data_IF_353824598720
#
_entry.id   IF_353824598720
#
_cell.length_a   1.000
_cell.length_b   1.000
_cell.length_c   1.000
_cell.angle_alpha   90.00
_cell.angle_beta   90.00
_cell.angle_gamma   90.00
#
_symmetry.space_group_name_H-M   'P 1'
#
loop_
_entity.id
_entity.type
_entity.pdbx_description
1 polymer ?
#
# COMPACT_ATOMS: atom_id res chain seq x y z
N UNK A 1 10.12 38.22 -13.95
CA UNK A 1 8.99 38.14 -12.99
C UNK A 1 8.23 36.98 -13.19
N UNK A 2 8.65 35.93 -14.09
CA UNK A 2 7.50 34.95 -14.34
C UNK A 2 8.02 33.77 -13.93
N UNK A 3 9.58 33.89 -13.05
CA UNK A 3 9.85 32.49 -12.59
C UNK A 3 8.84 31.74 -11.12
N UNK A 4 8.81 32.78 -10.12
CA UNK A 4 7.51 32.45 -9.26
C UNK A 4 6.48 31.91 -9.38
N UNK A 5 5.73 32.46 -10.40
CA UNK A 5 4.31 31.93 -10.77
C UNK A 5 4.54 30.82 -11.57
N UNK A 6 5.71 30.26 -11.90
CA UNK A 6 5.90 28.80 -13.39
C UNK A 6 6.12 27.98 -11.88
N UNK A 7 7.09 28.25 -10.86
CA UNK A 7 7.11 27.46 -9.50
C UNK A 7 5.88 26.96 -9.03
N UNK A 8 4.87 27.86 -8.94
CA UNK A 8 3.93 27.97 -8.19
C UNK A 8 2.88 27.17 -8.75
N UNK A 9 2.58 26.96 -9.94
CA UNK A 9 1.76 26.53 -10.97
C UNK A 9 2.39 24.69 -10.95
N UNK A 10 3.83 24.54 -10.49
CA UNK A 10 4.42 23.35 -10.93
C UNK A 10 3.84 22.58 -9.60
N UNK A 11 3.87 23.71 -8.26
CA UNK A 11 3.62 22.75 -7.26
C UNK A 11 2.36 22.30 -7.23
N UNK A 12 1.64 23.44 -7.84
CA UNK A 12 -0.03 23.00 -7.64
C UNK A 12 -0.77 22.23 -8.42
N UNK A 13 0.44 21.79 -9.32
CA UNK A 13 -0.24 20.43 -10.31
C UNK A 13 0.67 19.45 -9.83
N UNK A 14 1.69 19.63 -8.98
CA UNK A 14 2.00 18.38 -8.26
C UNK A 14 1.19 18.03 -7.25
N UNK A 15 1.08 18.90 -6.27
CA UNK A 15 -0.29 18.68 -5.37
C UNK A 15 -1.25 18.03 -5.32
N UNK A 16 -2.29 18.62 -6.27
CA UNK A 16 -2.87 17.86 -6.74
C UNK A 16 -3.11 16.27 -7.33
N UNK A 17 -2.19 15.96 -8.13
CA UNK A 17 -1.45 14.64 -8.50
C UNK A 17 -1.41 13.61 -7.30
N UNK A 18 -0.54 14.12 -6.58
CA UNK A 18 -0.68 13.64 -5.19
C UNK A 18 -2.06 13.49 -4.65
N UNK A 19 -2.78 14.25 -4.47
CA UNK A 19 -3.80 13.88 -4.06
C UNK A 19 -5.04 12.98 -4.85
N UNK A 20 -4.70 12.70 -6.04
CA UNK A 20 -5.47 11.90 -6.71
C UNK A 20 -4.89 10.38 -6.70
N UNK A 21 -3.48 10.39 -6.56
CA UNK A 21 -3.36 9.18 -6.37
C UNK A 21 -3.09 8.66 -4.74
N UNK A 22 -3.06 9.43 -3.50
CA UNK A 22 -3.35 9.01 -2.40
C UNK A 22 -5.10 8.63 -2.23
N UNK A 23 -5.69 9.46 -2.98
CA UNK A 23 -7.50 9.49 -2.74
C UNK A 23 -7.96 9.26 -4.47
N UNK A 24 -7.82 8.76 -4.86
CA UNK A 24 -8.53 8.17 -6.57
C UNK A 24 -9.79 8.32 -6.59
N UNK A 25 -10.24 8.59 -5.96
CA UNK A 25 -11.59 9.51 -6.27
C UNK A 25 -11.95 10.65 -4.93
N UNK A 26 -12.42 11.19 -5.66
CA UNK A 26 -12.11 12.64 -4.61
C UNK A 26 -13.72 13.42 -4.80
N UNK A 27 -14.25 13.77 -3.72
CA UNK A 27 -15.53 14.55 -4.10
C UNK A 27 -15.72 15.99 -3.70
N UNK A 28 -16.79 16.38 -4.37
CA UNK A 28 -16.79 17.79 -3.58
C UNK A 28 -16.98 18.00 -2.13
N UNK A 29 -17.87 17.00 -1.43
CA UNK A 29 -18.52 16.99 -0.09
C UNK A 29 -16.83 16.47 0.75
N UNK A 30 -16.28 15.69 0.71
CA UNK A 30 -14.87 15.30 1.14
C UNK A 30 -13.46 16.01 0.59
N UNK A 31 -13.39 16.53 -0.20
CA UNK A 31 -12.33 16.79 -0.96
C UNK A 31 -12.59 18.26 -1.78
N UNK A 32 -13.12 19.03 -0.95
CA UNK A 32 -13.49 20.18 -1.75
C UNK A 32 -12.27 21.06 -2.67
N UNK A 33 -10.85 21.42 -1.36
CA UNK A 33 -9.86 22.38 -2.02
C UNK A 33 -8.88 21.34 -2.87
N UNK A 34 -9.26 20.22 -2.64
CA UNK A 34 -8.52 19.50 -4.08
C UNK A 34 -9.00 18.91 -5.18
N UNK A 35 -9.89 18.85 -5.30
CA UNK A 35 -10.81 18.65 -6.24
C UNK A 35 -11.13 20.45 -6.81
N UNK A 36 -10.96 21.36 -6.13
CA UNK A 36 -10.97 22.80 -6.89
C UNK A 36 -9.31 22.60 -7.52
N UNK A 37 -8.37 22.18 -6.95
CA UNK A 37 -7.20 22.31 -7.13
C UNK A 37 -6.97 21.43 -9.03
N UNK A 38 -7.34 20.38 -8.19
CA UNK A 38 -7.55 19.17 -9.89
C UNK A 38 -8.06 20.10 -10.95
N UNK A 39 -9.30 20.17 -10.50
CA UNK A 39 -10.43 21.16 -11.89
C UNK A 39 -9.82 22.24 -12.34
N UNK A 40 -8.72 23.09 -11.32
CA UNK A 40 -7.98 24.06 -12.05
C UNK A 40 -7.17 23.77 -13.13
N UNK A 41 -6.42 22.58 -12.70
CA UNK A 41 -5.33 21.69 -13.78
C UNK A 41 -5.46 20.83 -14.53
N UNK A 42 -6.75 20.53 -15.23
CA UNK A 42 -7.29 18.98 -15.32
C UNK A 42 -7.13 18.82 -16.85
N UNK A 43 -6.39 20.17 -17.43
CA UNK A 43 -6.27 19.65 -19.04
C UNK A 43 -4.64 18.95 -18.68
N UNK A 44 -3.66 19.50 -18.11
CA UNK A 44 -2.58 19.26 -17.62
C UNK A 44 -2.15 17.64 -17.01
N UNK A 45 -3.44 17.70 -15.98
CA UNK A 45 -3.51 16.71 -14.84
C UNK A 45 -4.28 15.22 -16.05
N UNK A 46 -4.93 15.36 -16.73
CA UNK A 46 -5.40 14.46 -17.68
C UNK A 46 -4.44 13.84 -18.56
N UNK A 47 -3.75 14.87 -19.19
CA UNK A 47 -2.70 14.59 -20.29
C UNK A 47 -1.53 13.71 -19.36
N UNK A 48 -1.12 14.37 -17.99
CA UNK A 48 0.11 13.95 -17.30
C UNK A 48 -0.14 12.20 -17.22
N UNK A 49 -1.42 12.11 -16.59
CA UNK A 49 -1.55 10.85 -16.04
C UNK A 49 -1.84 9.75 -16.74
N UNK A 50 -2.50 10.19 -18.41
CA UNK A 50 -2.51 9.35 -19.70
C UNK A 50 -0.92 9.10 -20.17
N UNK A 51 -0.22 10.14 -20.32
CA UNK A 51 1.25 9.76 -21.07
C UNK A 51 2.00 8.98 -20.21
N UNK A 52 2.35 9.62 -18.72
CA UNK A 52 3.37 8.98 -17.88
C UNK A 52 3.15 7.57 -17.51
N UNK A 53 1.73 7.51 -17.05
CA UNK A 53 1.02 6.38 -16.35
C UNK A 53 0.10 5.61 -17.20
N UNK A 54 -0.42 6.05 -17.91
CA UNK A 54 -1.48 4.94 -18.51
C UNK A 54 -2.83 5.25 -17.97
N UNK A 55 -2.50 6.34 -16.97
CA UNK A 55 -4.22 6.42 -15.95
C UNK A 55 -5.38 7.37 -16.71
N UNK A 56 -6.56 6.85 -16.93
CA UNK A 56 -7.48 8.28 -17.15
C UNK A 56 -8.06 8.96 -16.00
N UNK A 57 -8.08 10.16 -16.02
CA UNK A 57 -8.62 11.10 -15.11
C UNK A 57 -9.75 11.47 -15.68
N UNK A 58 -10.71 11.66 -14.85
CA UNK A 58 -12.43 11.88 -15.18
C UNK A 58 -12.23 13.03 -14.43
N UNK A 59 -13.04 14.58 -14.72
CA UNK A 59 -13.03 15.62 -13.68
C UNK A 59 -14.54 16.00 -13.62
N UNK A 60 -14.84 16.27 -13.50
CA UNK A 60 -16.65 16.57 -13.38
C UNK A 60 -16.72 17.86 -12.13
N UNK A 61 -17.91 18.39 -12.39
CA UNK A 61 -18.13 19.43 -11.46
C UNK A 61 -18.29 19.05 -9.78
N UNK A 62 -18.49 17.93 -9.59
CA UNK A 62 -18.71 17.07 -8.31
C UNK A 62 -17.72 15.83 -7.71
N UNK A 63 -17.06 15.74 -8.81
CA UNK A 63 -15.54 14.65 -8.50
C UNK A 63 -14.98 14.57 -9.78
N UNK A 64 -13.47 14.04 -9.00
CA UNK A 64 -12.63 13.72 -9.70
C UNK A 64 -12.02 12.26 -9.99
N UNK A 65 -12.45 11.51 -10.55
CA UNK A 65 -11.59 10.04 -10.41
C UNK A 65 -10.35 9.56 -11.30
N UNK A 66 -9.78 9.22 -10.48
CA UNK A 66 -8.21 8.76 -11.30
C UNK A 66 -8.32 7.02 -10.90
N UNK A 67 -8.89 6.87 -12.89
CA UNK A 67 -8.80 5.32 -12.50
C UNK A 67 -7.73 5.17 -13.30
N UNK A 68 -7.41 4.25 -12.48
CA UNK A 68 -6.05 3.28 -12.48
C UNK A 68 -5.98 1.85 -13.03
N UNK A 69 -4.65 1.98 -14.16
CA UNK A 69 -5.20 0.79 -14.68
C UNK A 69 -4.32 -0.43 -13.89
N UNK A 70 -4.60 -1.95 -14.49
CA UNK A 70 -4.38 -2.67 -13.38
C UNK A 70 -3.33 -2.66 -12.96
N UNK A 71 -2.95 -3.66 -11.21
CA UNK A 71 -1.73 -3.34 -10.90
C UNK A 71 -0.82 -4.57 -11.46
N UNK A 72 0.21 -4.12 -11.83
CA UNK A 72 1.36 -5.37 -12.12
C UNK A 72 1.38 -6.65 -10.92
N UNK A 73 1.75 -7.98 -11.43
CA UNK A 73 1.52 -8.81 -10.30
C UNK A 73 2.27 -9.18 -9.43
N UNK A 74 3.80 -8.08 -9.38
CA UNK A 74 4.62 -7.78 -8.40
C UNK A 74 4.25 -6.85 -7.09
N UNK A 75 2.98 -6.15 -7.46
CA UNK A 75 2.35 -4.94 -6.66
C UNK A 75 1.69 -5.38 -5.48
N UNK A 76 1.90 -5.10 -4.36
CA UNK A 76 1.60 -5.89 -3.03
C UNK A 76 -0.16 -5.23 -3.11
N UNK A 77 -1.03 -6.43 -2.55
CA UNK A 77 -2.33 -6.23 -2.50
C UNK A 77 -2.46 -5.23 -1.26
N UNK A 78 -3.65 -4.02 -2.27
CA UNK A 78 -4.25 -3.00 -1.29
C UNK A 78 -5.76 -3.67 -1.58
N UNK A 79 -5.97 -4.21 -0.30
CA UNK A 79 -7.34 -4.58 -0.05
C UNK A 79 -8.43 -3.33 0.25
N UNK A 80 -9.44 -3.78 0.14
CA UNK A 80 -10.44 -2.48 1.07
C UNK A 80 -10.35 -2.95 2.23
N UNK A 81 -10.54 -1.70 3.00
CA UNK A 81 -10.53 -1.99 4.66
C UNK A 81 -11.98 -1.98 5.33
N UNK A 82 -11.78 -2.19 6.44
CA UNK A 82 -12.93 -2.18 7.18
C UNK A 82 -12.98 -0.97 7.91
N UNK A 83 -13.78 0.01 7.89
CA UNK A 83 -13.71 1.69 8.84
C UNK A 83 -13.48 1.81 10.22
N UNK A 84 -13.65 0.40 11.00
CA UNK A 84 -13.38 0.19 12.17
C UNK A 84 -12.21 0.36 13.03
N UNK A 85 -11.85 1.00 14.15
CA UNK A 85 -10.74 0.91 14.85
C UNK A 85 -9.76 -0.16 14.94
N UNK A 86 -10.80 -1.74 14.91
CA UNK A 86 -9.88 -2.64 15.07
C UNK A 86 -10.09 -3.52 13.23
N UNK A 87 -10.58 -2.88 12.34
CA UNK A 87 -10.66 -2.97 11.02
C UNK A 87 -9.48 -3.87 10.49
N UNK A 88 -10.15 -5.17 10.04
CA UNK A 88 -9.23 -6.36 8.89
C UNK A 88 -9.55 -5.59 7.87
N UNK A 89 -8.85 -6.55 6.56
CA UNK A 89 -9.17 -6.60 5.36
C UNK A 89 -10.15 -6.77 4.76
N UNK A 90 -11.07 -6.70 3.59
CA UNK A 90 -12.32 -7.00 3.41
C UNK A 90 -11.79 -8.92 2.81
N UNK A 91 -12.51 -9.82 3.38
CA UNK A 91 -12.41 -10.97 3.07
C UNK A 91 -13.82 -11.02 1.62
N UNK A 92 -13.75 -12.02 0.88
CA UNK A 92 -14.16 -12.49 -0.37
C UNK A 92 -16.00 -12.12 -0.16
N UNK A 93 -16.51 -12.48 1.08
CA UNK A 93 -17.90 -11.94 1.68
C UNK A 93 -18.14 -10.93 1.51
N UNK A 94 -17.36 -10.21 2.13
CA UNK A 94 -17.25 -8.58 2.19
C UNK A 94 -17.88 -8.18 0.67
N UNK A 95 -16.85 -8.48 -0.22
CA UNK A 95 -16.83 -7.74 -1.34
C UNK A 95 -17.80 -8.44 -1.91
N UNK A 96 -18.09 -9.84 -2.14
CA UNK A 96 -19.62 -10.00 -2.58
C UNK A 96 -20.87 -8.94 -2.24
N UNK A 97 -20.98 -8.76 -1.09
CA UNK A 97 -22.25 -7.80 -0.43
C UNK A 97 -21.52 -6.20 -1.51
N UNK A 98 -20.58 -5.92 -1.20
CA UNK A 98 -20.06 -4.75 -2.03
C UNK A 98 -20.79 -4.65 -3.27
N UNK A 99 -20.57 -5.74 -4.26
CA UNK A 99 -20.85 -5.81 -5.82
C UNK A 99 -22.01 -5.70 -5.77
N UNK A 100 -23.05 -6.62 -4.97
CA UNK A 100 -24.54 -6.54 -5.15
C UNK A 100 -25.16 -5.29 -5.16
N UNK A 101 -24.48 -4.54 -3.73
CA UNK A 101 -24.68 -3.44 -3.55
C UNK A 101 -24.40 -2.38 -4.87
N UNK A 102 -23.53 -2.55 -5.37
CA UNK A 102 -23.04 -1.27 -6.70
C UNK A 102 -24.10 -1.87 -7.83
N UNK A 103 -24.15 -3.35 -7.83
CA UNK A 103 -25.42 -3.64 -9.01
C UNK A 103 -26.75 -3.26 -8.26
N UNK A 104 -27.07 -3.39 -7.22
CA UNK A 104 -29.09 -2.36 -7.17
C UNK A 104 -28.70 -1.29 -7.04
N UNK A 105 -27.66 -0.75 -6.46
CA UNK A 105 -27.68 0.78 -6.50
C UNK A 105 -27.63 1.54 -8.42
N UNK A 106 -26.94 0.90 -8.77
CA UNK A 106 -26.99 0.91 -10.71
C UNK A 106 -28.58 0.71 -11.54
N UNK A 107 -28.89 0.14 -10.71
CA UNK A 107 -30.67 -0.28 -11.00
C UNK A 107 -31.04 0.96 -11.33
N UNK A 108 -31.98 0.84 -12.45
CA UNK A 108 -32.52 2.09 -13.16
C UNK A 108 -33.78 2.56 -12.44
N UNK A 109 -34.36 1.64 -11.84
CA UNK A 109 -35.56 1.97 -11.18
C UNK A 109 -35.22 2.30 -8.86
N UNK A 110 -34.15 2.44 -8.83
CA UNK A 110 -33.20 3.08 -7.74
C UNK A 110 -33.25 4.47 -8.03
N UNK A 111 -33.57 5.07 -6.79
CA UNK A 111 -34.07 6.75 -6.66
C UNK A 111 -32.44 7.23 -6.21
N UNK A 112 -32.35 8.47 -6.04
CA UNK A 112 -31.47 9.59 -5.65
C UNK A 112 -31.79 9.40 -3.87
N UNK A 113 -32.62 8.86 -3.43
CA UNK A 113 -33.10 8.43 -1.99
C UNK A 113 -33.66 7.26 -1.67
N UNK A 114 -32.39 6.69 -0.88
CA UNK A 114 -33.21 4.74 -0.45
C UNK A 114 -33.02 4.69 0.50
N UNK A 115 -33.68 4.07 1.09
CA UNK A 115 -33.98 3.39 2.79
C UNK A 115 -33.12 2.46 2.73
N UNK A 116 -32.33 2.13 3.46
CA UNK A 116 -31.55 1.05 3.59
C UNK A 116 -32.58 -0.58 3.86
N UNK A 117 -33.36 -0.66 4.96
CA UNK A 117 -34.01 -1.88 4.61
C UNK A 117 -34.60 -2.28 3.58
N UNK A 118 -35.46 -1.15 3.02
CA UNK A 118 -36.11 -1.77 1.33
C UNK A 118 -34.72 -2.16 0.25
N UNK A 119 -33.86 -1.49 0.33
CA UNK A 119 -32.64 -1.81 -0.44
C UNK A 119 -31.91 -3.06 -0.15
N UNK A 120 -31.66 -3.43 0.83
CA UNK A 120 -30.97 -4.84 1.41
C UNK A 120 -32.37 -5.36 1.52
N UNK A 121 -34.22 -5.80 1.28
CA UNK A 121 -34.73 -6.81 0.78
C UNK A 121 -34.76 -6.61 -0.87
N UNK A 122 -34.26 -6.03 -1.56
CA UNK A 122 -34.12 -6.11 -2.77
C UNK A 122 -32.54 -6.66 -3.70
N UNK A 123 -31.57 -6.01 -2.56
CA UNK A 123 -30.53 -7.11 -2.71
C UNK A 123 -30.17 -8.42 -2.53
N UNK A 124 -31.05 -8.75 -1.40
CA UNK A 124 -31.18 -10.25 -1.52
C UNK A 124 -32.00 -10.86 -2.37
N UNK A 125 -33.04 -10.44 -2.70
CA UNK A 125 -33.64 -11.07 -3.71
C UNK A 125 -32.92 -10.62 -5.42
N UNK A 126 -32.23 -10.07 -5.30
CA UNK A 126 -30.85 -10.00 -6.45
C UNK A 126 -30.10 -11.30 -6.81
N UNK A 127 -29.87 -11.11 -5.44
CA UNK A 127 -28.70 -11.93 -4.72
C UNK A 127 -29.61 -13.77 -5.34
N UNK A 128 -30.66 -14.14 -4.45
CA UNK A 128 -31.27 -15.07 -4.64
C UNK A 128 -31.21 -15.58 -5.98
N UNK A 129 -31.68 -14.16 -7.30
CA UNK A 129 -31.77 -14.16 -8.60
C UNK A 129 -30.56 -14.73 -8.93
N UNK A 130 -29.35 -14.78 -8.59
CA UNK A 130 -28.03 -15.08 -9.27
C UNK A 130 -27.71 -16.23 -8.94
N UNK A 131 -28.41 -16.68 -7.92
CA UNK A 131 -28.08 -18.32 -7.25
C UNK A 131 -26.90 -17.72 -5.86
N UNK A 132 -26.72 -16.81 -5.22
CA UNK A 132 -25.83 -16.39 -4.50
C UNK A 132 -26.56 -16.38 -3.19
N UNK A 133 -26.27 -17.20 -2.11
CA UNK A 133 -27.16 -17.40 -0.78
C UNK A 133 -26.78 -16.47 0.29
N UNK A 134 -27.32 -15.27 0.50
CA UNK A 134 -27.56 -14.49 1.41
C UNK A 134 -28.23 -14.58 2.87
N UNK A 135 -27.44 -15.13 4.16
CA UNK A 135 -28.34 -15.27 5.31
C UNK A 135 -28.74 -13.86 5.99
N UNK A 136 -29.62 -14.24 6.53
CA UNK A 136 -30.11 -13.01 7.37
C UNK A 136 -29.63 -13.45 8.84
N UNK A 137 -28.02 -13.03 9.31
CA UNK A 137 -27.84 -13.23 10.51
C UNK A 137 -26.68 -11.67 11.16
N UNK A 138 -26.14 -11.58 12.40
CA UNK A 138 -25.62 -10.33 12.38
C UNK A 138 -23.99 -10.74 12.25
N UNK A 139 -23.58 -11.53 11.63
CA UNK A 139 -22.28 -12.07 10.70
C UNK A 139 -22.42 -11.59 9.68
N UNK A 140 -23.68 -11.47 8.65
CA UNK A 140 -23.91 -10.61 7.08
C UNK A 140 -24.06 -8.79 7.59
N UNK A 141 -24.40 -8.99 8.30
CA UNK A 141 -25.05 -7.36 8.59
C UNK A 141 -23.94 -6.44 8.74
N UNK A 142 -23.08 -7.59 9.22
CA UNK A 142 -21.63 -6.70 9.56
C UNK A 142 -20.65 -6.59 8.15
N UNK A 143 -21.20 -7.61 7.50
CA UNK A 143 -20.20 -7.88 5.84
C UNK A 143 -21.13 -6.56 4.72
N UNK A 144 -22.32 -6.12 5.29
CA UNK A 144 -23.56 -5.38 4.76
C UNK A 144 -22.82 -3.77 4.53
N UNK A 145 -22.93 -3.65 6.50
CA UNK A 145 -22.56 -2.30 7.02
C UNK A 145 -21.23 -2.07 6.38
N UNK A 146 -20.22 -2.84 6.38
CA UNK A 146 -18.67 -2.36 6.36
C UNK A 146 -18.57 -1.75 4.36
N UNK A 147 -19.71 -2.65 3.59
CA UNK A 147 -19.71 -2.44 2.27
C UNK A 147 -20.45 -1.33 1.97
N UNK A 148 -21.29 -0.95 2.78
CA UNK A 148 -21.63 0.65 2.83
C UNK A 148 -21.49 1.69 2.95
N UNK A 149 -20.44 0.89 4.56
CA UNK A 149 -19.73 2.39 4.74
C UNK A 149 -18.49 2.55 3.64
N UNK A 150 -17.77 1.57 3.03
CA UNK A 150 -17.08 1.72 1.63
C UNK A 150 -17.38 2.78 0.84
N UNK A 151 -18.72 2.54 0.31
CA UNK A 151 -19.31 3.47 -0.71
C UNK A 151 -19.10 4.92 0.19
N UNK A 152 -19.90 5.20 1.33
CA UNK A 152 -19.68 6.46 1.89
C UNK A 152 -18.31 7.10 2.25
N UNK A 153 -17.30 5.81 2.53
CA UNK A 153 -16.05 6.60 1.89
C UNK A 153 -15.75 7.46 1.18
N UNK A 154 -16.04 6.49 -0.26
CA UNK A 154 -15.74 6.97 -1.60
C UNK A 154 -16.55 8.38 -2.32
N UNK A 155 -17.63 8.81 -1.14
CA UNK A 155 -18.57 9.46 -0.72
C UNK A 155 -19.85 9.67 -2.92
N UNK A 156 -19.73 7.87 -2.23
CA UNK A 156 -21.14 7.44 -3.59
C UNK A 156 -22.59 7.64 -3.35
N UNK A 157 -22.30 7.09 -1.20
CA UNK A 157 -23.69 7.42 -0.64
C UNK A 157 -23.51 8.48 0.48
N UNK A 158 -24.90 9.02 0.98
CA UNK A 158 -24.27 10.10 2.10
C UNK A 158 -25.83 9.53 3.41
N UNK A 159 -25.19 9.50 4.44
CA UNK A 159 -26.22 9.18 5.48
C UNK A 159 -26.78 10.83 5.24
N UNK A 160 -28.15 10.86 5.17
CA UNK A 160 -28.96 11.82 5.59
C UNK A 160 -29.91 11.98 6.30
N UNK A 161 -30.15 10.66 6.95
CA UNK A 161 -31.27 10.23 8.13
C UNK A 161 -30.73 8.91 8.61
N UNK A 162 -30.81 9.19 9.77
CA UNK A 162 -30.18 7.78 10.50
C UNK A 162 -28.91 7.99 9.88
N UNK A 163 -28.22 6.17 10.70
CA UNK A 163 -26.61 5.73 10.04
C UNK A 163 -27.22 4.35 9.90
N UNK A 164 -25.48 3.89 8.96
CA UNK A 164 -25.91 2.40 8.41
C UNK A 164 -25.79 1.45 9.52
N UNK A 165 -24.42 2.44 10.34
CA UNK A 165 -24.26 1.41 11.85
C UNK A 165 -25.28 0.88 13.01
N UNK A 166 -26.44 1.97 13.03
CA UNK A 166 -27.95 2.14 13.45
C UNK A 166 -28.22 1.15 13.28
N UNK A 167 -28.53 0.78 11.39
CA UNK A 167 -29.25 0.05 10.89
C UNK A 167 -28.99 -1.57 11.38
N UNK A 168 -27.62 -1.47 11.11
CA UNK A 168 -27.00 -2.99 11.41
C UNK A 168 -26.97 -3.39 13.21
N UNK A 169 -26.93 -2.24 14.02
CA UNK A 169 -26.80 -2.62 15.65
C UNK A 169 -28.60 -3.05 15.83
N UNK A 170 -29.07 -1.79 15.29
CA UNK A 170 -30.26 -2.04 16.37
C UNK A 170 -31.53 -2.30 14.79
N UNK A 171 -31.32 -2.26 14.41
CA UNK A 171 -32.33 -1.97 12.96
C UNK A 171 -33.04 -0.83 12.37
N UNK A 172 -32.39 0.38 13.20
CA UNK A 172 -33.28 1.93 13.01
C UNK A 172 -32.91 1.55 11.52
N UNK A 173 -33.99 2.33 11.05
CA UNK A 173 -34.08 2.50 9.73
C UNK A 173 -32.80 3.93 8.88
N UNK A 174 -32.26 4.13 7.99
CA UNK A 174 -31.69 4.87 7.31
C UNK A 174 -31.74 5.40 5.97
N UNK A 175 -32.16 6.99 5.59
CA UNK A 175 -32.29 7.27 4.22
C UNK A 175 -30.98 7.57 4.26
N UNK A 176 -30.57 7.32 2.74
CA UNK A 176 -29.38 7.19 1.86
C UNK A 176 -29.59 8.26 0.91
N UNK A 177 -28.33 9.37 0.66
CA UNK A 177 -28.42 10.41 -0.58
C UNK A 177 -27.43 9.19 -1.22
N UNK A 178 -27.55 8.80 -2.83
CA UNK A 178 -27.10 8.10 -3.76
C UNK A 178 -26.33 9.44 -4.74
N UNK A 179 -24.97 9.81 -5.18
CA UNK A 179 -24.25 10.28 -5.78
C UNK A 179 -24.21 9.75 -7.30
N UNK A 180 -25.81 9.88 -7.90
CA UNK A 180 -25.97 8.90 -9.34
C UNK A 180 -24.81 8.91 -10.41
N UNK A 181 -24.15 10.10 -10.49
CA UNK A 181 -23.43 10.66 -11.49
C UNK A 181 -22.27 10.05 -11.31
N UNK A 182 -21.67 9.60 -9.73
CA UNK A 182 -20.40 8.77 -9.23
C UNK A 182 -20.24 7.69 -9.49
N UNK A 183 -21.52 7.06 -9.61
CA UNK A 183 -21.40 5.80 -9.17
C UNK A 183 -20.81 4.89 -10.05
N UNK A 184 -21.58 4.97 -11.62
CA UNK A 184 -21.25 4.43 -13.10
C UNK A 184 -18.61 4.36 -12.86
N UNK A 185 -18.68 5.46 -12.40
CA UNK A 185 -17.00 5.61 -12.34
C UNK A 185 -16.29 4.60 -11.43
N UNK A 186 -17.50 4.33 -10.19
CA UNK A 186 -16.48 2.93 -9.25
C UNK A 186 -15.78 1.50 -10.48
N UNK A 187 -16.52 1.42 -11.14
CA UNK A 187 -15.73 0.62 -12.04
C UNK A 187 -15.07 1.11 -13.25
N UNK A 188 -13.76 0.41 -12.78
CA UNK A 188 -12.64 0.97 -13.68
C UNK A 188 -12.78 0.31 -15.44
N UNK A 189 -13.98 -0.27 -16.09
CA UNK A 189 -14.42 -0.71 -17.41
C UNK A 189 -15.35 -1.14 -17.11
N UNK A 190 -16.29 -0.92 -18.82
CA UNK A 190 -17.42 -1.49 -18.92
C UNK A 190 -17.23 -3.23 -18.48
N UNK A 191 -18.88 -3.39 -18.02
CA UNK A 191 -18.67 -5.22 -17.66
C UNK A 191 -19.50 -5.69 -19.00
N UNK A 192 -20.29 -4.87 -20.25
CA UNK A 192 -20.51 -5.17 -20.81
C UNK A 192 -19.47 -6.28 -22.19
N UNK A 193 -19.87 -7.44 -22.61
CA UNK A 193 -19.10 -8.35 -23.16
C UNK A 193 -18.12 -8.63 -22.43
N UNK A 194 -17.92 -8.80 -21.08
CA UNK A 194 -17.05 -9.65 -20.49
C UNK A 194 -17.59 -11.28 -19.81
N UNK A 195 -16.90 -12.19 -20.38
CA UNK A 195 -17.47 -13.19 -20.19
C UNK A 195 -16.65 -14.15 -19.20
N UNK A 196 -15.53 -13.51 -18.10
CA UNK A 196 -14.93 -14.54 -16.88
C UNK A 196 -14.59 -13.35 -16.13
N UNK A 197 -14.82 -13.53 -14.87
CA UNK A 197 -14.25 -12.45 -13.09
C UNK A 197 -13.03 -12.00 -13.94
N UNK A 198 -11.99 -12.90 -14.24
CA UNK A 198 -10.52 -12.71 -14.56
C UNK A 198 -10.19 -11.52 -15.53
N UNK A 199 -11.12 -11.19 -16.39
CA UNK A 199 -10.94 -10.03 -17.45
C UNK A 199 -11.46 -8.62 -16.76
N UNK A 200 -11.82 -8.63 -15.65
CA UNK A 200 -11.95 -7.34 -14.91
C UNK A 200 -10.17 -7.17 -14.35
N UNK A 201 -9.80 -8.09 -13.60
CA UNK A 201 -8.47 -7.69 -13.39
C UNK A 201 -7.35 -7.64 -14.98
N UNK A 202 -7.53 -8.35 -15.64
CA UNK A 202 -6.75 -8.11 -16.77
C UNK A 202 -6.67 -6.59 -17.23
N UNK A 203 -5.66 -6.52 -17.84
CA UNK A 203 -5.47 -4.85 -18.48
C UNK A 203 -6.22 -5.00 -20.00
N UNK A 204 -6.47 -3.87 -20.78
CA UNK A 204 -6.98 -3.96 -22.07
C UNK A 204 -6.11 -5.14 -23.30
N UNK A 205 -6.21 -6.28 -23.52
CA UNK A 205 -5.74 -7.30 -23.79
C UNK A 205 -5.15 -6.48 -25.26
N UNK A 206 -5.34 -5.43 -26.30
CA UNK A 206 -4.82 -4.82 -27.55
C UNK A 206 -4.59 -3.90 -27.09
N UNK A 207 -4.19 -3.58 -25.61
CA UNK A 207 -3.10 -2.63 -25.05
C UNK A 207 -1.43 -2.43 -25.35
N UNK A 208 -0.73 -2.57 -26.22
CA UNK A 208 1.05 -2.60 -26.30
C UNK A 208 1.05 -1.72 -24.58
N UNK A 209 1.79 -2.46 -24.10
CA UNK A 209 2.06 -1.73 -22.82
C UNK A 209 3.74 -1.50 -22.99
N UNK A 210 3.82 -0.21 -22.81
CA UNK A 210 5.39 0.52 -23.81
C UNK A 210 6.09 0.41 -22.04
N UNK A 211 7.24 -0.69 -21.81
CA UNK A 211 8.42 -0.33 -20.86
C UNK A 211 8.88 0.76 -20.00
N UNK A 212 8.87 1.99 -20.33
CA UNK A 212 8.88 3.23 -20.34
C UNK A 212 7.43 3.57 -19.43
N UNK A 213 6.31 3.39 -19.69
CA UNK A 213 5.28 3.30 -19.05
C UNK A 213 5.05 2.47 -17.77
N UNK A 214 4.93 1.09 -18.07
CA UNK A 214 5.25 0.45 -17.15
C UNK A 214 5.76 0.66 -16.05
N UNK A 215 6.86 0.87 -16.66
CA UNK A 215 8.48 0.67 -15.48
C UNK A 215 7.98 2.10 -14.23
N UNK A 216 7.52 3.22 -15.07
CA UNK A 216 6.72 4.45 -14.31
C UNK A 216 5.87 4.28 -13.37
N UNK A 217 5.00 3.28 -13.81
CA UNK A 217 3.57 2.75 -13.03
C UNK A 217 4.27 1.43 -11.85
N UNK A 218 4.99 0.81 -11.92
CA UNK A 218 5.76 0.37 -11.51
C UNK A 218 6.36 0.62 -9.73
N UNK A 219 7.18 1.78 -10.70
CA UNK A 219 7.77 3.21 -9.33
C UNK A 219 7.08 3.78 -8.91
N UNK A 220 5.86 4.27 -9.26
CA UNK A 220 4.96 4.76 -8.52
C UNK A 220 4.19 3.99 -7.34
N UNK A 221 3.78 2.73 -8.16
CA UNK A 221 2.44 1.71 -7.29
C UNK A 221 3.30 0.47 -6.43
N UNK A 222 4.70 0.77 -6.56
CA UNK A 222 5.17 -0.56 -5.78
C UNK A 222 6.22 -0.21 -4.34
N UNK A 223 6.36 -0.52 -3.53
CA UNK A 223 6.77 -0.24 -2.61
C UNK A 223 8.65 -0.26 -2.85
N UNK A 224 8.66 -1.31 -3.81
CA UNK A 224 10.05 -1.60 -4.18
C UNK A 224 9.85 -2.52 -5.07
N UNK A 225 10.91 -1.91 -6.41
CA UNK A 225 10.55 -2.23 -7.75
C UNK A 225 11.81 -3.75 -8.02
N UNK A 226 11.56 -4.77 -7.48
CA UNK A 226 12.63 -5.62 -7.69
C UNK A 226 13.04 -6.01 -9.17
N UNK A 227 14.54 -6.33 -9.44
CA UNK A 227 14.94 -6.24 -10.09
C UNK A 227 14.72 -7.66 -11.01
N UNK A 228 14.59 -8.74 -10.40
CA UNK A 228 13.96 -10.42 -11.15
C UNK A 228 12.04 -10.26 -11.70
N UNK A 229 11.73 -8.76 -10.91
CA UNK A 229 10.32 -8.95 -11.65
C UNK A 229 10.29 -7.79 -13.03
N UNK A 230 11.39 -7.30 -13.23
CA UNK A 230 11.27 -6.76 -14.25
C UNK A 230 11.51 -7.29 -15.96
N UNK A 231 10.75 -6.85 -16.86
CA UNK A 231 10.95 -7.40 -18.27
C UNK A 231 12.31 -7.13 -18.76
N UNK A 232 12.66 -7.89 -19.90
CA UNK A 232 13.71 -7.14 -20.57
C UNK A 232 13.66 -5.17 -21.21
N UNK A 233 12.38 -5.37 -21.53
CA UNK A 233 12.57 -3.98 -21.86
C UNK A 233 12.45 -2.94 -20.80
N UNK A 234 12.07 -3.29 -19.84
CA UNK A 234 11.78 -2.27 -18.67
C UNK A 234 13.30 -2.41 -18.02
N UNK A 235 13.99 -3.37 -17.96
CA UNK A 235 15.14 -3.46 -17.31
C UNK A 235 16.17 -2.71 -18.23
N UNK A 236 16.01 -2.33 -19.34
CA UNK A 236 16.52 -2.00 -20.26
C UNK A 236 16.00 -0.03 -20.62
N UNK A 237 14.76 0.16 -20.10
CA UNK A 237 14.35 1.50 -20.08
C UNK A 237 14.75 2.11 -18.37
N UNK A 238 15.04 1.20 -17.17
CA UNK A 238 16.14 1.55 -16.02
C UNK A 238 17.20 1.88 -16.25
N UNK A 239 17.82 1.20 -17.12
CA UNK A 239 19.72 1.72 -17.93
C UNK A 239 19.95 2.55 -18.62
N UNK A 240 18.74 2.78 -19.21
CA UNK A 240 19.63 4.15 -20.06
C UNK A 240 18.65 5.27 -20.07
N UNK A 241 17.60 5.05 -19.10
CA UNK A 241 16.59 6.22 -19.22
C UNK A 241 16.48 6.99 -17.60
N UNK A 242 17.62 6.60 -17.00
CA UNK A 242 17.45 5.98 -15.45
C UNK A 242 17.45 8.41 -15.14
N UNK A 243 17.74 8.65 -15.80
CA UNK A 243 18.06 9.96 -15.87
C UNK A 243 16.55 10.96 -15.94
N UNK A 244 16.02 10.68 -16.78
CA UNK A 244 14.74 11.11 -17.69
C UNK A 244 13.74 10.73 -16.41
N UNK A 245 13.54 9.74 -16.14
CA UNK A 245 12.61 8.74 -15.00
C UNK A 245 12.70 9.68 -13.85
N UNK A 246 13.79 9.54 -13.24
CA UNK A 246 13.79 10.36 -12.03
C UNK A 246 13.18 11.76 -11.93
N UNK A 247 13.81 12.38 -13.28
CA UNK A 247 13.19 13.46 -13.51
C UNK A 247 11.88 14.11 -13.74
N UNK A 248 11.54 12.97 -14.29
CA UNK A 248 9.80 12.55 -14.40
C UNK A 248 8.86 12.59 -13.55
N UNK A 249 9.78 12.06 -12.38
CA UNK A 249 8.80 11.46 -11.31
C UNK A 249 8.88 12.55 -9.94
N UNK A 250 10.37 12.81 -9.97
CA UNK A 250 10.52 14.08 -8.97
C UNK A 250 9.35 15.71 -9.65
N UNK A 251 9.29 16.05 -10.94
CA UNK A 251 8.73 16.63 -11.59
C UNK A 251 7.33 17.04 -11.33
N UNK A 252 6.39 15.62 -11.61
CA UNK A 252 5.23 15.57 -11.47
C UNK A 252 4.75 15.29 -10.17
N UNK A 253 5.29 14.42 -9.43
CA UNK A 253 5.00 13.71 -8.22
C UNK A 253 5.30 13.94 -6.90
N UNK A 254 7.09 14.81 -7.18
CA UNK A 254 7.66 14.79 -6.20
C UNK A 254 8.55 13.83 -5.29
N UNK A 255 8.78 12.54 -6.18
CA UNK A 255 9.33 11.67 -5.54
C UNK A 255 10.77 11.61 -6.38
N UNK A 256 11.37 10.75 -5.17
CA UNK A 256 13.24 10.88 -5.80
C UNK A 256 13.30 9.46 -5.75
N UNK A 257 14.02 8.95 -7.12
CA UNK A 257 14.19 7.59 -7.78
C UNK A 257 15.74 7.01 -7.21
N UNK A 258 15.73 6.07 -5.87
CA UNK A 258 16.81 5.81 -5.73
C UNK A 258 17.00 4.17 -6.68
N UNK A 259 17.99 3.83 -7.08
CA UNK A 259 18.30 2.47 -8.22
C UNK A 259 20.03 1.96 -7.64
N UNK A 260 19.54 0.70 -7.35
CA UNK A 260 20.74 -0.03 -6.54
C UNK A 260 21.08 -1.53 -7.45
N UNK A 261 21.41 -2.48 -7.09
CA UNK A 261 21.87 -3.69 -7.72
C UNK A 261 20.63 -4.83 -7.89
N UNK A 262 20.20 -4.72 -6.26
CA UNK A 262 18.61 -5.02 -5.79
C UNK A 262 17.43 -4.87 -6.85
N UNK A 263 17.39 -3.88 -6.81
CA UNK A 263 15.92 -2.86 -7.56
C UNK A 263 15.77 -1.64 -7.54
N UNK A 264 14.87 -0.73 -7.63
CA UNK A 264 14.58 0.27 -7.67
C UNK A 264 13.32 1.07 -6.69
N UNK A 265 13.35 2.18 -5.94
CA UNK A 265 12.08 3.03 -5.85
C UNK A 265 12.24 4.22 -5.70
N UNK A 266 10.65 4.48 -5.91
CA UNK A 266 10.47 6.02 -5.36
C UNK A 266 10.25 6.11 -4.53
N UNK A 267 10.84 6.91 -4.10
CA UNK A 267 9.98 7.69 -2.04
C UNK A 267 10.03 8.58 -2.22
N UNK A 268 8.86 9.40 -1.33
CA UNK A 268 8.38 10.66 -1.21
C UNK A 268 9.62 11.03 0.09
N UNK A 269 10.44 11.67 -0.17
CA UNK A 269 11.08 12.50 1.44
C UNK A 269 10.15 13.12 2.29
N UNK A 270 9.00 13.66 2.18
CA UNK A 270 8.28 14.00 3.15
C UNK A 270 7.27 13.52 3.51
N UNK A 271 6.79 12.10 3.25
CA UNK A 271 6.24 11.33 3.59
C UNK A 271 4.83 11.10 3.65
N UNK A 272 4.11 12.01 2.63
CA UNK A 272 2.76 12.70 2.55
C UNK A 272 1.95 11.60 1.74
N UNK A 273 2.81 11.00 0.54
CA UNK A 273 2.23 9.73 -0.54
C UNK A 273 2.96 8.39 -0.16
N UNK A 274 2.77 8.62 1.55
CA UNK A 274 3.74 6.74 1.51
C UNK A 274 2.76 5.83 2.33
N UNK A 275 2.29 4.79 1.80
CA UNK A 275 0.84 4.16 2.55
C UNK A 275 1.74 3.41 3.70
N UNK A 276 2.83 2.69 3.49
CA UNK A 276 3.63 2.42 4.88
C UNK A 276 4.56 2.81 4.82
N UNK A 277 4.54 3.45 6.13
CA UNK A 277 5.91 4.03 7.09
C UNK A 277 6.86 3.03 6.74
N UNK A 278 8.29 2.80 6.75
CA UNK A 278 9.40 1.82 7.32
C UNK A 278 10.45 2.28 7.26
N UNK A 279 11.51 2.37 8.36
CA UNK A 279 11.03 1.83 9.76
C UNK A 279 10.27 3.00 9.98
N UNK A 280 9.57 2.60 11.08
CA UNK A 280 8.26 3.97 11.84
C UNK A 280 7.95 3.75 13.29
N UNK A 281 7.26 3.89 13.69
CA UNK A 281 6.55 4.00 15.00
C UNK A 281 5.85 2.77 14.91
N UNK A 282 5.19 2.22 16.15
CA UNK A 282 4.68 0.84 16.77
C UNK A 282 5.04 -0.22 16.74
N UNK A 283 4.82 -1.18 17.23
CA UNK A 283 5.25 -2.40 17.97
C UNK A 283 5.58 -3.51 16.79
N UNK A 284 5.04 -3.73 15.55
CA UNK A 284 4.82 -4.47 14.42
C UNK A 284 5.95 -3.82 13.75
N UNK A 285 6.11 -2.79 13.68
CA UNK A 285 7.64 -1.84 12.81
C UNK A 285 8.61 -2.17 13.45
N UNK A 286 8.31 -1.88 14.25
CA UNK A 286 10.07 -2.17 15.48
C UNK A 286 10.35 -3.69 15.70
N UNK A 287 9.76 -4.76 15.76
CA UNK A 287 9.78 -6.13 15.93
C UNK A 287 9.88 -6.49 14.38
N UNK A 288 9.67 -5.87 13.13
CA UNK A 288 9.91 -6.57 12.31
C UNK A 288 11.29 -5.92 11.71
N UNK A 289 11.75 -4.71 11.99
CA UNK A 289 12.84 -4.11 12.13
C UNK A 289 14.37 -4.97 12.21
N UNK A 290 14.00 -5.30 13.79
CA UNK A 290 14.91 -6.37 14.59
C UNK A 290 14.91 -7.50 14.23
N UNK A 291 13.68 -8.18 13.76
CA UNK A 291 13.42 -9.26 13.27
C UNK A 291 14.58 -9.32 12.58
N UNK A 292 14.30 -8.46 11.26
CA UNK A 292 15.27 -8.22 9.91
C UNK A 292 16.81 -8.07 10.64
N UNK A 293 17.09 -7.21 10.76
CA UNK A 293 18.60 -7.03 11.26
C UNK A 293 19.24 -8.57 12.48
N UNK A 294 18.30 -9.16 12.84
CA UNK A 294 19.08 -9.99 13.82
C UNK A 294 19.20 -11.26 12.75
N UNK A 295 18.23 -11.71 11.69
CA UNK A 295 18.45 -12.39 10.54
C UNK A 295 19.40 -12.16 9.55
N UNK A 296 19.51 -11.20 9.34
CA UNK A 296 20.77 -10.26 8.58
C UNK A 296 22.06 -10.65 9.47
N UNK A 297 22.67 -10.55 10.50
CA UNK A 297 23.49 -10.55 11.24
C UNK A 297 23.95 -12.37 11.84
N UNK A 298 22.37 -13.12 11.74
CA UNK A 298 22.90 -14.64 11.66
C UNK A 298 23.67 -15.36 10.29
N UNK A 299 23.09 -14.96 9.35
CA UNK A 299 23.28 -15.45 8.39
C UNK A 299 24.14 -14.62 7.51
N UNK A 300 24.70 -13.80 7.53
CA UNK A 300 25.79 -12.75 6.66
C UNK A 300 25.63 -12.47 5.62
N UNK A 301 24.51 -12.47 4.66
CA UNK A 301 24.35 -12.96 3.33
C UNK A 301 25.35 -11.63 2.47
N UNK A 302 25.78 -12.30 1.16
CA UNK A 302 26.81 -11.58 -0.03
C UNK A 302 25.60 -10.89 -0.73
N UNK A 303 26.67 -10.51 -1.12
CA UNK A 303 26.19 -10.16 -3.27
C UNK A 303 25.91 -11.31 -3.86
N UNK A 304 24.56 -11.71 -4.60
CA UNK A 304 24.41 -12.71 -5.30
C UNK A 304 23.91 -14.20 -4.26
N UNK A 305 23.71 -13.88 -3.28
CA UNK A 305 23.06 -14.92 -2.44
C UNK A 305 21.59 -15.19 -2.59
N UNK A 306 21.01 -16.15 -3.01
CA UNK A 306 19.78 -16.85 -3.95
C UNK A 306 19.13 -17.65 -2.68
N UNK A 307 17.74 -17.07 -3.40
CA UNK A 307 16.57 -18.83 -2.01
C UNK A 307 15.70 -19.02 -3.41
N UNK A 308 15.08 -20.68 -3.03
CA UNK A 308 14.15 -21.14 -4.12
C UNK A 308 13.02 -20.80 -3.60
N UNK A 309 11.98 -20.72 -4.17
CA UNK A 309 10.70 -20.37 -4.18
C UNK A 309 9.69 -21.12 -5.69
N UNK A 310 9.24 -22.18 -4.92
CA UNK A 310 7.71 -22.69 -6.05
C UNK A 310 9.35 -23.13 -7.29
N UNK A 311 10.68 -23.70 -7.44
CA UNK A 311 11.19 -24.24 -8.13
C UNK A 311 12.32 -22.92 -8.82
N UNK A 312 12.29 -21.66 -8.36
CA UNK A 312 12.42 -20.69 -9.41
C UNK A 312 13.35 -20.01 -8.46
N UNK A 313 14.70 -19.68 -8.88
CA UNK A 313 16.24 -19.33 -8.01
C UNK A 313 15.75 -17.60 -8.37
N UNK A 314 15.48 -17.03 -6.77
CA UNK A 314 15.38 -15.92 -6.64
C UNK A 314 16.82 -15.23 -5.53
N UNK A 315 16.80 -13.69 -5.84
CA UNK A 315 17.61 -13.00 -5.19
C UNK A 315 17.17 -13.09 -3.70
N UNK A 316 18.03 -13.85 -2.89
CA UNK A 316 17.56 -13.37 -1.22
C UNK A 316 18.16 -14.53 -0.20
N UNK A 317 17.59 -14.65 1.14
CA UNK A 317 18.14 -15.20 2.22
C UNK A 317 16.87 -15.90 2.41
N UNK A 318 17.05 -17.32 2.45
CA UNK A 318 16.16 -17.78 3.04
C UNK A 318 16.52 -18.44 4.63
N UNK A 319 15.46 -17.81 5.56
CA UNK A 319 15.39 -17.80 6.78
C UNK A 319 14.20 -18.97 7.46
N UNK A 320 14.52 -19.94 7.71
CA UNK A 320 13.22 -21.26 8.01
C UNK A 320 12.46 -20.49 8.86
N UNK A 321 11.36 -21.40 9.25
CA UNK A 321 10.27 -20.73 9.85
C UNK A 321 10.45 -20.85 11.52
N UNK A 322 11.36 -22.34 11.60
CA UNK A 322 11.82 -22.28 13.25
C UNK A 322 12.89 -21.23 13.56
N UNK A 323 13.53 -20.48 12.65
CA UNK A 323 14.79 -19.98 13.13
C UNK A 323 13.87 -18.17 13.20
N UNK A 324 12.77 -18.10 12.48
CA UNK A 324 12.24 -16.47 12.47
C UNK A 324 11.35 -16.83 13.36
N UNK A 325 11.22 -18.18 14.03
CA UNK A 325 10.09 -17.84 15.44
C UNK A 325 10.99 -18.12 16.84
N UNK A 326 12.01 -18.69 16.87
CA UNK A 326 12.95 -18.55 17.73
C UNK A 326 14.05 -16.73 18.16
N UNK A 327 13.78 -16.02 16.83
CA UNK A 327 13.97 -14.89 16.99
C UNK A 327 13.28 -13.81 17.40
N UNK A 328 11.84 -14.03 16.76
CA UNK A 328 10.35 -13.34 17.46
C UNK A 328 10.38 -13.34 18.77
N UNK A 329 10.30 -14.71 19.27
CA UNK A 329 10.13 -14.92 20.72
C UNK A 329 11.35 -14.80 21.62
N UNK A 330 12.78 -14.54 21.09
CA UNK A 330 13.49 -13.97 22.00
C UNK A 330 13.18 -12.72 22.29
N UNK A 331 12.82 -11.66 21.01
CA UNK A 331 12.71 -10.36 21.01
C UNK A 331 11.05 -9.94 21.84
N UNK A 332 10.36 -11.23 21.76
CA UNK A 332 9.15 -10.62 22.74
C UNK A 332 9.62 -10.71 23.68
N UNK A 333 10.21 -11.59 24.93
CA UNK A 333 10.72 -11.65 25.75
C UNK A 333 11.89 -10.34 26.32
N UNK A 334 12.62 -10.13 25.25
CA UNK A 334 13.98 -9.07 25.69
C UNK A 334 12.83 -7.98 25.22
N UNK A 335 11.87 -7.02 24.73
CA UNK A 335 11.36 -5.88 24.64
C UNK A 335 9.61 -6.47 25.27
N UNK A 336 9.32 -7.39 25.72
CA UNK A 336 7.61 -7.37 25.70
C UNK A 336 6.95 -6.73 26.97
N UNK A 337 7.76 -5.58 28.25
CA UNK A 337 7.85 -5.02 28.49
C UNK A 337 7.12 -3.69 27.91
N UNK A 338 7.78 -3.05 26.36
CA UNK A 338 7.69 -1.97 25.84
C UNK A 338 6.24 -2.45 24.77
N UNK A 339 6.49 -3.37 24.32
CA UNK A 339 4.72 -4.01 23.33
C UNK A 339 4.20 -4.53 24.02
N UNK A 340 4.02 -4.48 25.50
CA UNK A 340 2.48 -4.87 25.81
C UNK A 340 2.75 -6.40 26.50
N UNK A 341 2.09 -7.12 27.33
CA UNK A 341 1.87 -8.39 28.02
C UNK A 341 1.37 -9.19 27.26
N UNK A 342 0.18 -9.03 26.62
CA UNK A 342 -0.50 -9.45 25.45
C UNK A 342 0.11 -10.35 24.10
N UNK A 343 1.81 -9.55 23.86
CA UNK A 343 2.49 -9.86 22.47
C UNK A 343 3.17 -10.84 22.94
N UNK A 344 3.86 -10.50 24.29
CA UNK A 344 4.72 -11.41 24.69
C UNK A 344 4.01 -12.80 24.73
N UNK A 345 2.83 -12.90 25.22
CA UNK A 345 2.50 -14.03 25.40
C UNK A 345 1.80 -14.78 23.54
N UNK A 346 1.53 -13.71 22.91
CA UNK A 346 1.18 -14.51 21.29
C UNK A 346 2.47 -14.09 20.63
N UNK A 347 3.61 -14.90 20.22
CA UNK A 347 4.14 -14.95 19.07
C UNK A 347 4.13 -14.84 17.83
N UNK A 348 3.24 -16.18 17.82
CA UNK A 348 2.32 -16.32 16.34
C UNK A 348 1.69 -15.26 15.88
N UNK A 349 1.07 -14.66 16.81
CA UNK A 349 0.39 -13.45 15.96
C UNK A 349 1.28 -11.90 15.60
N UNK A 350 2.45 -11.70 16.35
CA UNK A 350 3.35 -11.16 15.99
C UNK A 350 4.35 -11.82 14.98
N UNK A 351 4.77 -12.98 14.94
CA UNK A 351 5.07 -13.73 13.19
C UNK A 351 4.24 -12.92 12.20
N UNK A 352 2.98 -13.30 12.49
CA UNK A 352 2.22 -12.71 10.88
C UNK A 352 2.06 -11.43 10.99
N UNK A 353 1.82 -10.31 11.86
CA UNK A 353 2.13 -9.40 11.21
C UNK A 353 3.51 -8.83 10.73
N UNK A 354 4.54 -9.30 11.34
CA UNK A 354 5.49 -8.86 10.98
C UNK A 354 5.75 -9.36 9.74
N UNK A 355 5.58 -10.54 9.27
CA UNK A 355 5.89 -10.97 8.13
C UNK A 355 4.67 -10.36 6.72
N UNK A 356 3.44 -9.88 7.64
CA UNK A 356 2.19 -9.34 6.60
C UNK A 356 3.33 -8.30 6.36
N UNK A 357 4.02 -7.19 7.34
CA UNK A 357 4.15 -6.10 7.37
C UNK A 357 5.28 -5.81 6.10
N UNK A 358 6.42 -6.88 6.24
CA UNK A 358 7.48 -7.07 5.14
C UNK A 358 7.35 -7.81 3.65
N UNK A 359 6.40 -8.25 3.45
CA UNK A 359 5.70 -8.45 2.85
C UNK A 359 4.60 -7.52 1.83
N UNK A 360 4.12 -6.69 2.29
CA UNK A 360 3.72 -5.64 2.25
C UNK A 360 4.21 -4.61 1.45
N UNK A 361 5.53 -4.42 2.42
CA UNK A 361 7.09 -3.12 1.43
C UNK A 361 7.80 -4.20 0.64
N UNK A 362 7.22 -5.32 0.29
CA UNK A 362 7.77 -6.24 -0.50
C UNK A 362 9.20 -6.02 -0.46
N UNK A 363 9.73 -6.72 1.13
CA UNK A 363 10.65 -6.79 1.45
C UNK A 363 11.47 -7.86 1.79
N UNK A 364 10.57 -9.18 1.53
CA UNK A 364 10.43 -10.58 2.09
C UNK A 364 9.33 -11.20 1.19
N UNK A 365 9.44 -12.45 1.04
CA UNK A 365 8.62 -13.13 0.40
C UNK A 365 8.79 -14.56 1.14
N UNK A 366 7.48 -14.94 1.95
CA UNK A 366 7.25 -16.18 2.60
C UNK A 366 6.50 -17.41 1.86
N UNK A 367 7.40 -18.66 1.69
CA UNK A 367 7.17 -19.47 1.29
C UNK A 367 6.74 -20.73 2.01
N UNK A 368 5.83 -21.57 2.00
CA UNK A 368 5.98 -22.34 2.82
C UNK A 368 6.39 -23.20 3.87
N UNK A 369 8.32 -22.94 3.73
CA UNK A 369 9.45 -23.59 4.32
C UNK A 369 10.13 -22.39 4.79
N UNK A 370 9.52 -21.06 4.65
CA UNK A 370 10.26 -20.10 5.46
C UNK A 370 10.11 -18.62 4.92
N UNK A 371 10.84 -17.24 5.57
CA UNK A 371 10.98 -16.37 5.07
C UNK A 371 12.05 -16.21 3.62
N UNK A 372 12.19 -15.49 2.96
CA UNK A 372 12.91 -14.89 2.09
C UNK A 372 13.21 -13.39 2.07
N UNK A 373 14.48 -13.35 2.80
CA UNK A 373 14.67 -11.36 3.08
C UNK A 373 15.01 -11.37 1.44
N UNK A 374 14.55 -10.49 1.21
CA UNK A 374 15.17 -9.99 0.03
C UNK A 374 16.40 -8.62 0.17
N UNK A 375 17.07 -8.62 -0.83
CA UNK A 375 18.91 -8.03 -0.83
C UNK A 375 18.10 -6.87 -0.56
N UNK A 376 17.57 -5.72 -0.89
CA UNK A 376 16.51 -4.61 -0.05
C UNK A 376 16.57 -4.79 1.37
N UNK A 377 16.80 -4.78 2.41
CA UNK A 377 16.76 -5.48 3.66
C UNK A 377 17.83 -4.96 4.03
N UNK A 378 18.89 -4.92 3.44
CA UNK A 378 19.96 -4.53 3.97
C UNK A 378 20.29 -3.24 4.13
N UNK A 379 19.64 -2.32 3.76
CA UNK A 379 19.45 -0.94 4.14
C UNK A 379 18.79 -0.63 5.60
N UNK A 380 18.26 -1.71 6.16
CA UNK A 380 17.44 -1.79 7.53
C UNK A 380 18.01 -2.33 8.57
N UNK A 381 19.19 -2.67 8.00
CA UNK A 381 20.42 -2.89 8.83
C UNK A 381 20.76 -1.64 10.30
N UNK A 382 20.69 -1.97 11.73
CA UNK A 382 20.53 -0.69 12.60
C UNK A 382 22.42 -0.86 12.37
N UNK A 383 22.33 0.49 11.80
CA UNK A 383 23.66 1.23 12.44
C UNK A 383 24.04 1.45 13.50
N UNK A 384 24.18 0.86 14.54
CA UNK A 384 24.58 1.49 16.00
C UNK A 384 25.42 2.74 15.88
N UNK A 385 25.34 3.95 15.75
CA UNK A 385 26.33 4.52 16.10
C UNK A 385 26.84 4.23 17.42
N UNK A 386 27.81 3.72 17.85
CA UNK A 386 28.06 3.49 18.74
C UNK A 386 27.93 5.48 19.69
N UNK A 387 27.76 5.58 20.54
CA UNK A 387 27.97 6.94 20.87
C UNK A 387 29.88 7.42 21.27
N UNK A 388 29.93 8.57 20.61
CA UNK A 388 31.37 8.91 20.48
C UNK A 388 31.71 8.62 22.25
N UNK A 389 32.69 7.99 22.18
CA UNK A 389 33.44 7.48 23.64
C UNK A 389 33.24 8.34 24.71
N UNK A 390 32.77 8.13 25.41
CA UNK A 390 33.07 9.33 26.49
C UNK A 390 34.22 9.67 26.97
N UNK A 391 34.64 10.46 27.43
CA UNK A 391 36.45 11.02 28.02
C UNK A 391 36.73 10.13 28.73
N UNK A 392 35.74 9.60 29.40
CA UNK A 392 36.49 8.22 30.45
C UNK A 392 36.76 6.71 29.90
N UNK A 393 35.78 6.54 28.84
CA UNK A 393 36.01 5.23 27.62
C UNK A 393 37.58 5.68 27.16
N UNK A 394 37.79 6.82 26.47
CA UNK A 394 38.81 7.19 25.71
C UNK A 394 40.35 7.43 26.34
N UNK A 395 40.09 7.58 28.18
CA UNK A 395 41.26 7.25 28.52
C UNK A 395 41.54 6.05 28.59
N UNK A 396 40.69 5.12 29.55
CA UNK A 396 40.92 3.75 29.94
C UNK A 396 41.55 2.67 28.78
N UNK A 397 41.33 3.59 27.77
CA UNK A 397 42.01 2.76 26.35
C UNK A 397 43.36 3.32 25.77
N UNK A 398 44.02 4.47 26.63
CA UNK A 398 45.06 4.94 26.02
C UNK A 398 45.95 4.97 27.69
N UNK A 399 45.00 4.38 28.73
CA UNK A 399 46.00 3.73 29.59
C UNK A 399 46.89 2.15 29.82
N UNK A 400 45.75 1.12 28.67
CA UNK A 400 45.60 0.24 28.52
C UNK A 400 46.88 -0.38 27.41
N UNK A 401 47.22 1.06 26.57
CA UNK A 401 48.31 0.99 25.94
C UNK A 401 49.55 1.23 26.42
N UNK A 402 49.39 2.00 28.06
CA UNK A 402 50.85 2.85 28.36
C UNK A 402 51.53 1.91 29.50
N UNK A 403 50.72 0.83 30.11
CA UNK A 403 51.43 -0.26 30.27
C UNK A 403 52.46 -1.31 30.28
N UNK A 404 52.76 -1.05 28.61
CA UNK A 404 53.52 -2.45 28.09
C UNK A 404 54.54 -1.58 27.75
N UNK A 405 55.24 -1.13 28.65
CA UNK A 405 56.81 -0.72 28.34
C UNK A 405 57.94 -1.31 29.71
N UNK A 406 57.97 -2.75 29.19
CA UNK A 406 58.86 -2.97 30.47
C UNK A 406 59.85 -3.52 29.36
N UNK A 407 61.09 -2.40 29.83
CA UNK A 407 62.61 -2.68 29.38
C UNK A 407 63.04 -0.85 29.88
N UNK A 408 63.36 -1.14 30.99
CA UNK A 408 64.37 0.33 31.37
C UNK A 408 66.12 0.49 30.94
N UNK A 409 65.74 1.53 29.92
CA UNK A 409 67.28 2.19 29.40
C UNK A 409 68.29 2.31 30.58
N UNK A 410 69.80 2.12 29.98
CA UNK A 410 70.67 2.31 30.53
C UNK A 410 71.73 2.18 29.99
N UNK A 411 72.69 3.34 30.05
CA UNK A 411 72.75 4.80 30.05
C UNK A 411 73.77 5.16 28.43
#
# INVERSE_FOLDING_TARGET
>A
MTTPIATREAAEKREAARALLRTPFLTAAADADALSLVRRHAPALVSMFNTQLGYRLVVEAGFARLVKAPLSADAPPRPARRSTTSGGDFGPRTYTYLTLLCASLLAPDTGEQVLVGPLVEQLRADAASAGVTLEDSQAEQRHLVAAFRLLITWGVLEETEGTVTAWGDRHEEALLSVHRPALPYLLTRPLAGLDAPGALLGGDPDAVEQPRRSLRRKLVENPLVRREDLTDGERDALSRDRTDLARSLEEHLGLLLEVRAEGALAYDPDREVTDTEFPGQGRARQAALLTVDELLRRHEPRGGTTATIDGRTVPGQLCVWDEVDEVIADLAAQHGKAWGPDWAADTAGLRAEVVDLLTALSLATAPADGLVLHPATARHRATVEAPPRTRAQTRLGNETLSDLTLFEETP
#
